data_IF_970453297558
#
_entry.id   IF_970453297558
#
_cell.length_a   1.000
_cell.length_b   1.000
_cell.length_c   1.000
_cell.angle_alpha   90.00
_cell.angle_beta   90.00
_cell.angle_gamma   90.00
#
_symmetry.space_group_name_H-M   'P 1'
#
loop_
_entity.id
_entity.type
_entity.pdbx_description
1 polymer ?
#
# COMPACT_ATOMS: atom_id res chain seq x y z
N UNK A 1 31.25 -15.32 -32.64
CA UNK A 1 31.54 -13.65 -32.80
C UNK A 1 29.66 -13.31 -32.53
N UNK A 2 29.10 -12.58 -31.54
CA UNK A 2 27.95 -12.40 -31.69
C UNK A 2 27.86 -10.95 -31.80
N UNK A 3 27.12 -10.88 -33.26
CA UNK A 3 26.57 -9.14 -33.67
C UNK A 3 25.71 -8.88 -32.75
N UNK A 4 25.58 -7.45 -32.17
CA UNK A 4 24.68 -6.93 -31.01
C UNK A 4 24.15 -5.87 -32.17
N UNK A 5 23.20 -5.07 -32.43
CA UNK A 5 22.43 -4.49 -32.84
C UNK A 5 21.38 -3.42 -31.88
N UNK A 6 21.59 -2.17 -31.82
CA UNK A 6 20.80 -1.22 -31.04
C UNK A 6 20.05 -0.44 -31.62
N UNK A 7 19.39 -0.32 -31.58
CA UNK A 7 18.09 0.97 -32.16
C UNK A 7 17.18 2.16 -31.46
N UNK A 8 17.05 3.23 -31.79
CA UNK A 8 15.87 4.17 -30.83
C UNK A 8 14.23 4.10 -31.57
N UNK A 9 13.91 4.08 -30.21
CA UNK A 9 12.37 4.77 -30.75
C UNK A 9 12.31 6.12 -30.26
N UNK A 10 11.53 6.77 -30.82
CA UNK A 10 11.15 8.33 -30.44
C UNK A 10 10.12 7.79 -29.73
N UNK A 11 9.30 9.45 -28.82
CA UNK A 11 7.84 9.43 -28.04
C UNK A 11 8.12 8.56 -26.79
N UNK A 12 7.78 7.03 -27.53
CA UNK A 12 7.21 6.02 -25.77
C UNK A 12 8.44 5.29 -25.56
N UNK A 13 9.45 5.19 -25.73
CA UNK A 13 10.61 5.01 -26.07
C UNK A 13 11.09 3.41 -25.42
N UNK A 14 9.55 2.63 -25.54
CA UNK A 14 8.98 1.32 -25.40
C UNK A 14 9.60 0.67 -26.44
N UNK A 15 9.70 -0.63 -26.94
CA UNK A 15 9.86 -1.48 -27.71
C UNK A 15 9.77 -2.96 -27.29
N UNK A 16 8.98 -3.93 -27.61
CA UNK A 16 8.99 -5.57 -27.75
C UNK A 16 9.86 -6.35 -28.27
N UNK A 17 10.23 -7.05 -27.36
CA UNK A 17 11.44 -8.01 -28.01
C UNK A 17 11.21 -9.15 -27.89
N UNK A 18 11.18 -10.12 -29.62
CA UNK A 18 11.24 -11.77 -29.53
C UNK A 18 9.57 -11.66 -29.59
N UNK A 19 9.35 -12.87 -29.92
CA UNK A 19 7.74 -13.31 -30.27
C UNK A 19 7.25 -13.80 -28.46
N UNK A 20 8.23 -13.41 -27.58
CA UNK A 20 7.74 -13.64 -25.84
C UNK A 20 7.30 -12.07 -25.73
N UNK A 21 7.00 -11.43 -26.20
CA UNK A 21 6.74 -9.80 -26.32
C UNK A 21 7.16 -9.60 -24.91
N UNK A 22 8.41 -9.47 -24.74
CA UNK A 22 9.36 -8.53 -23.45
C UNK A 22 9.28 -7.14 -24.29
N UNK A 23 8.74 -6.95 -23.01
CA UNK A 23 8.81 -5.37 -23.43
C UNK A 23 10.05 -4.77 -21.90
N UNK A 24 10.69 -3.64 -23.25
CA UNK A 24 11.71 -2.89 -22.79
C UNK A 24 12.09 -1.47 -22.96
N UNK A 25 12.93 -0.88 -22.15
CA UNK A 25 12.77 0.77 -22.00
C UNK A 25 14.22 1.57 -22.93
N UNK A 26 13.86 2.09 -23.97
CA UNK A 26 15.54 2.55 -25.04
C UNK A 26 16.30 3.76 -23.73
N UNK A 27 15.56 4.40 -23.22
CA UNK A 27 15.65 5.67 -22.36
C UNK A 27 16.02 6.12 -21.24
N UNK A 28 17.08 6.08 -20.60
CA UNK A 28 16.66 6.01 -19.04
C UNK A 28 16.15 7.27 -18.09
N UNK A 29 15.21 7.95 -18.92
CA UNK A 29 14.52 9.32 -18.45
C UNK A 29 13.62 8.63 -17.11
N UNK A 30 14.08 8.29 -16.37
CA UNK A 30 13.30 7.54 -14.97
C UNK A 30 13.52 8.99 -13.91
N UNK A 31 14.29 10.11 -14.56
CA UNK A 31 14.95 10.83 -13.89
C UNK A 31 14.59 12.43 -15.12
N UNK A 32 13.37 13.54 -14.90
CA UNK A 32 13.57 14.53 -14.91
C UNK A 32 12.20 15.46 -14.12
N UNK A 33 12.27 15.46 -12.84
CA UNK A 33 11.47 16.33 -12.13
C UNK A 33 10.28 15.46 -11.04
N UNK A 34 11.55 14.89 -10.45
CA UNK A 34 10.84 13.87 -9.02
C UNK A 34 9.69 14.37 -8.39
N UNK A 35 8.55 14.75 -8.93
CA UNK A 35 7.78 15.15 -7.40
C UNK A 35 7.76 13.74 -6.66
N UNK A 36 7.83 13.87 -5.44
CA UNK A 36 8.50 12.69 -4.77
C UNK A 36 7.01 11.79 -4.46
N UNK A 37 6.89 10.43 -4.67
CA UNK A 37 5.85 10.21 -4.87
C UNK A 37 5.43 9.42 -3.58
N UNK A 38 3.99 9.39 -3.58
CA UNK A 38 3.37 9.32 -2.32
C UNK A 38 3.78 8.16 -1.88
N UNK A 39 4.18 7.36 -2.00
CA UNK A 39 4.80 5.73 -1.34
C UNK A 39 6.11 5.98 -1.06
N UNK A 40 6.78 6.75 -1.58
CA UNK A 40 8.00 7.28 -1.06
C UNK A 40 8.14 6.97 -0.05
N UNK A 41 9.88 6.61 0.92
CA UNK A 41 9.72 6.71 2.37
C UNK A 41 9.96 8.41 2.47
N UNK A 42 10.80 8.91 1.79
CA UNK A 42 10.94 10.23 1.38
C UNK A 42 9.59 11.34 1.48
N UNK A 43 8.67 11.05 1.05
CA UNK A 43 7.79 11.30 1.01
C UNK A 43 7.24 12.06 2.77
N UNK A 44 6.67 13.09 2.62
CA UNK A 44 6.55 14.47 3.40
C UNK A 44 4.72 14.66 3.77
N UNK A 45 3.90 13.89 2.73
CA UNK A 45 2.81 13.41 2.92
C UNK A 45 1.79 13.09 4.23
N UNK A 46 1.06 13.88 4.56
CA UNK A 46 0.42 13.43 6.28
C UNK A 46 -0.29 11.84 5.92
N UNK A 47 -0.26 11.09 6.37
CA UNK A 47 -0.70 10.16 6.56
C UNK A 47 -1.69 9.49 7.71
N UNK A 48 -2.54 8.62 7.83
CA UNK A 48 -3.72 8.11 8.59
C UNK A 48 -3.07 6.52 8.76
N UNK A 49 -3.61 5.85 9.88
CA UNK A 49 -3.95 4.32 10.06
C UNK A 49 -4.98 4.33 10.73
N UNK A 50 -5.25 2.86 10.18
CA UNK A 50 -5.88 2.27 10.08
C UNK A 50 -6.34 0.74 10.12
N UNK A 51 -7.54 -0.07 10.76
CA UNK A 51 -7.43 -0.95 11.58
C UNK A 51 -8.72 -1.51 10.64
N UNK A 52 -8.73 -2.66 10.25
CA UNK A 52 -10.37 -3.49 9.64
C UNK A 52 -10.47 -4.61 11.14
N UNK A 53 -11.73 -5.09 11.13
CA UNK A 53 -11.73 -5.70 11.91
C UNK A 53 -13.06 -6.49 12.09
N UNK A 54 -13.03 -7.57 12.60
CA UNK A 54 -14.74 -8.55 11.94
C UNK A 54 -15.60 -7.79 13.50
N UNK A 55 -17.18 -7.62 12.81
CA UNK A 55 -17.93 -6.64 13.35
C UNK A 55 -18.27 -7.64 14.48
N UNK A 56 -17.96 -9.06 14.46
CA UNK A 56 -18.80 -9.64 15.51
C UNK A 56 -18.19 -9.67 16.93
N UNK A 57 -16.89 -10.35 16.57
CA UNK A 57 -15.65 -10.51 17.35
C UNK A 57 -15.21 -9.36 17.85
N UNK A 58 -14.58 -8.45 16.86
CA UNK A 58 -14.12 -7.37 17.16
C UNK A 58 -12.19 -7.43 16.60
N UNK A 59 -12.36 -9.14 16.55
CA UNK A 59 -10.63 -9.33 16.34
C UNK A 59 -10.56 -8.57 15.05
N UNK A 60 -9.49 -8.11 14.85
CA UNK A 60 -8.45 -7.21 14.25
C UNK A 60 -7.74 -7.87 13.16
N UNK A 61 -7.89 -8.08 12.11
CA UNK A 61 -7.46 -8.87 11.12
C UNK A 61 -6.29 -7.97 10.72
N UNK A 62 -6.34 -6.89 10.87
CA UNK A 62 -5.45 -6.21 9.65
C UNK A 62 -5.20 -4.83 10.27
N UNK A 63 -3.85 -4.29 9.98
CA UNK A 63 -3.66 -3.26 9.83
C UNK A 63 -3.00 -2.35 9.14
N UNK A 64 -3.16 -0.72 8.69
CA UNK A 64 -2.84 -0.20 7.75
C UNK A 64 -2.52 0.95 7.83
N UNK A 65 -2.08 1.40 5.96
CA UNK A 65 -1.69 2.67 6.21
C UNK A 65 -2.23 3.65 5.08
N UNK A 66 -2.52 5.28 5.27
CA UNK A 66 -2.85 5.41 3.70
C UNK A 66 -2.54 7.19 3.78
N UNK A 67 -1.91 7.55 2.69
CA UNK A 67 -2.01 9.26 2.40
C UNK A 67 -3.31 9.82 1.85
N UNK A 68 -4.15 9.06 1.63
CA UNK A 68 -5.50 9.30 1.00
C UNK A 68 -6.35 10.71 1.86
N UNK A 69 -6.25 11.52 1.15
CA UNK A 69 -7.53 12.05 2.25
C UNK A 69 -8.92 11.46 2.93
N UNK A 70 -9.20 11.44 4.29
CA UNK A 70 -10.19 11.26 5.09
C UNK A 70 -11.26 11.81 4.64
N UNK A 71 -12.30 10.83 4.18
CA UNK A 71 -13.84 11.27 4.51
C UNK A 71 -14.23 12.33 4.94
N UNK A 72 -15.42 13.17 5.01
CA UNK A 72 -15.71 13.85 6.11
C UNK A 72 -16.88 13.61 7.21
N UNK A 73 -17.08 11.99 7.31
CA UNK A 73 -17.74 11.60 8.08
C UNK A 73 -16.17 10.79 8.70
N UNK A 74 -14.58 11.24 8.99
CA UNK A 74 -13.88 10.51 9.32
C UNK A 74 -13.60 9.17 8.92
N UNK A 75 -13.76 8.50 7.82
CA UNK A 75 -13.35 7.18 7.79
C UNK A 75 -12.26 6.74 6.88
N UNK A 76 -11.59 6.10 6.24
CA UNK A 76 -10.66 5.95 5.49
C UNK A 76 -11.25 5.57 3.86
N UNK A 77 -10.86 6.48 3.29
CA UNK A 77 -11.29 5.54 1.39
C UNK A 77 -11.03 4.44 1.09
N UNK A 78 -9.49 4.23 1.63
CA UNK A 78 -8.69 2.86 1.54
C UNK A 78 -9.16 2.16 2.05
N UNK A 79 -9.21 2.36 3.74
CA UNK A 79 -10.05 1.29 4.58
C UNK A 79 -11.59 0.56 3.86
N UNK A 80 -12.43 1.40 3.71
CA UNK A 80 -13.71 1.10 3.43
C UNK A 80 -13.62 0.19 2.02
N UNK A 81 -12.23 0.75 0.95
CA UNK A 81 -12.71 -0.04 -0.14
C UNK A 81 -11.62 -1.59 0.02
N UNK A 82 -10.72 -1.87 0.98
CA UNK A 82 -10.69 -3.14 1.31
C UNK A 82 -11.56 -3.68 2.28
N UNK A 83 -12.92 -3.12 3.10
CA UNK A 83 -14.00 -3.82 3.75
C UNK A 83 -14.34 -4.29 2.48
N UNK A 84 -15.03 -3.17 1.80
CA UNK A 84 -16.08 -3.33 0.51
C UNK A 84 -15.68 -4.95 -0.58
N UNK A 85 -14.13 -5.05 -0.44
CA UNK A 85 -13.51 -5.73 -1.28
C UNK A 85 -13.46 -7.24 -0.51
N UNK A 86 -13.50 -7.33 0.55
CA UNK A 86 -13.77 -8.50 1.93
C UNK A 86 -14.74 -9.08 1.95
N UNK A 87 -16.21 -7.89 2.07
CA UNK A 87 -17.47 -8.36 2.59
C UNK A 87 -17.92 -8.73 2.00
N UNK A 88 -17.80 -8.70 0.02
CA UNK A 88 -18.58 -9.12 -1.35
C UNK A 88 -19.88 -8.43 -1.15
N UNK A 89 -20.62 -9.23 -1.67
CA UNK A 89 -22.16 -9.30 -2.22
C UNK A 89 -23.11 -9.59 -1.81
N UNK A 90 -22.75 -9.48 -0.21
CA UNK A 90 -23.74 -9.94 0.89
C UNK A 90 -23.77 -10.06 2.29
N UNK A 91 -22.51 -10.58 2.82
CA UNK A 91 -22.67 -9.87 4.90
C UNK A 91 -21.58 -9.43 4.77
N UNK A 92 -21.65 -8.43 5.78
CA UNK A 92 -21.10 -7.55 6.51
C UNK A 92 -20.43 -8.21 7.42
N UNK A 93 -19.27 -8.88 7.31
CA UNK A 93 -18.32 -9.21 8.04
C UNK A 93 -16.99 -8.43 8.63
N UNK A 94 -16.83 -7.82 7.83
CA UNK A 94 -15.71 -6.50 8.60
C UNK A 94 -16.21 -5.38 8.53
N UNK A 95 -15.50 -4.57 9.57
CA UNK A 95 -15.49 -3.32 9.17
C UNK A 95 -14.41 -2.26 9.54
N UNK A 96 -14.28 -0.92 9.34
CA UNK A 96 -13.23 -0.55 9.81
C UNK A 96 -12.93 1.30 10.57
N UNK A 97 -11.89 0.98 11.01
CA UNK A 97 -11.55 2.02 12.29
C UNK A 97 -10.65 3.07 11.29
N UNK A 98 -10.15 4.44 12.02
CA UNK A 98 -8.78 5.21 11.61
C UNK A 98 -8.61 5.27 13.13
N UNK A 99 -7.23 4.77 13.23
CA UNK A 99 -6.63 4.75 15.00
C UNK A 99 -5.62 5.89 15.06
N UNK A 100 -5.46 5.88 13.77
CA UNK A 100 -4.37 7.37 13.86
C UNK A 100 -4.60 8.09 12.86
N UNK A 101 -4.61 9.72 12.78
CA UNK A 101 -4.88 10.58 12.08
C UNK A 101 -3.71 11.50 12.22
N UNK A 102 -3.40 12.24 10.78
CA UNK A 102 -2.58 13.28 10.61
C UNK A 102 -0.84 13.11 11.22
N UNK A 103 -0.64 11.60 11.08
CA UNK A 103 0.83 11.14 10.75
C UNK A 103 1.55 12.10 9.95
N UNK A 104 2.80 12.26 10.64
CA UNK A 104 3.54 13.58 10.16
C UNK A 104 4.08 13.49 8.45
N UNK A 105 4.60 12.05 8.04
CA UNK A 105 5.53 11.85 7.21
C UNK A 105 5.18 10.03 6.67
N UNK A 106 5.73 9.47 5.34
CA UNK A 106 5.77 8.22 4.99
C UNK A 106 6.88 7.00 6.12
N UNK A 107 7.57 7.70 6.73
CA UNK A 107 8.86 7.27 7.77
C UNK A 107 7.69 6.86 8.87
N UNK A 108 7.35 7.83 9.64
CA UNK A 108 6.63 7.95 10.47
C UNK A 108 5.70 6.80 10.62
N UNK A 109 4.64 6.90 9.50
CA UNK A 109 3.72 6.11 9.52
C UNK A 109 3.87 4.26 9.17
N UNK A 110 4.72 4.32 8.34
CA UNK A 110 5.33 2.97 8.39
C UNK A 110 5.72 2.53 9.62
N UNK A 111 6.66 2.84 10.93
CA UNK A 111 6.87 2.95 12.24
C UNK A 111 5.52 2.65 12.68
N UNK A 112 4.79 3.33 12.71
CA UNK A 112 3.79 3.52 13.40
C UNK A 112 2.52 1.82 13.08
N UNK A 113 2.62 0.85 11.43
CA UNK A 113 2.15 0.43 11.00
C UNK A 113 2.78 -0.46 11.52
N UNK A 114 4.21 -1.05 11.76
CA UNK A 114 4.83 -1.67 12.56
C UNK A 114 4.25 -1.95 13.89
N UNK A 115 4.86 -0.98 15.02
CA UNK A 115 4.14 -1.25 15.87
C UNK A 115 3.01 -1.32 16.58
N UNK A 116 2.06 -0.85 15.65
CA UNK A 116 0.63 -1.78 15.65
C UNK A 116 0.32 -2.83 15.58
N UNK A 117 0.87 -3.48 14.21
CA UNK A 117 0.91 -4.89 13.87
C UNK A 117 1.07 -5.52 15.03
N UNK A 118 2.63 -5.05 16.08
CA UNK A 118 3.51 -5.96 16.93
C UNK A 118 2.10 -5.94 18.09
N UNK A 119 1.91 -4.78 18.72
CA UNK A 119 0.75 -4.88 19.40
C UNK A 119 -0.51 -5.37 19.63
N UNK A 120 -1.13 -5.40 18.04
CA UNK A 120 -2.47 -6.14 17.86
C UNK A 120 -1.95 -7.63 17.86
N UNK A 121 -1.33 -8.19 17.53
CA UNK A 121 -0.76 -9.71 17.79
C UNK A 121 -0.09 -9.82 19.53
N UNK A 122 0.47 -8.92 19.94
CA UNK A 122 0.20 -9.27 21.25
C UNK A 122 -0.95 -9.28 22.24
N UNK A 123 -2.07 -8.04 21.79
CA UNK A 123 -3.61 -8.12 22.10
C UNK A 123 -3.72 -9.50 21.85
N UNK A 124 -3.34 -10.59 21.56
CA UNK A 124 -3.79 -11.49 20.56
C UNK A 124 -5.09 -11.90 19.87
N UNK A 125 -5.28 -10.57 18.89
CA UNK A 125 -5.99 -10.29 17.53
C UNK A 125 -5.22 -11.26 16.56
N UNK A 126 -6.60 -12.05 15.38
CA UNK A 126 -5.68 -12.89 15.01
C UNK A 126 -4.43 -12.37 13.43
N UNK A 127 -4.59 -11.31 13.34
CA UNK A 127 -4.17 -10.78 12.32
C UNK A 127 -4.12 -11.09 10.79
N UNK A 128 -5.16 -12.01 10.69
CA UNK A 128 -5.35 -13.47 9.70
C UNK A 128 -5.07 -12.65 8.15
N UNK A 129 -5.50 -11.54 7.92
CA UNK A 129 -5.35 -11.45 6.00
C UNK A 129 -4.26 -10.36 6.75
N UNK A 130 -3.41 -10.16 7.57
CA UNK A 130 -2.34 -9.10 7.43
C UNK A 130 -0.89 -9.60 6.77
N UNK A 131 -0.77 -8.74 5.81
CA UNK A 131 0.77 -9.78 5.01
C UNK A 131 1.73 -9.06 5.49
N UNK A 132 1.82 -7.79 5.17
CA UNK A 132 3.62 -6.84 6.00
C UNK A 132 2.56 -5.87 6.46
N UNK A 133 3.49 -5.31 7.19
CA UNK A 133 4.90 -5.75 8.30
C UNK A 133 4.17 -6.99 9.48
N UNK A 134 5.06 -7.91 9.62
CA UNK A 134 4.77 -9.18 10.51
C UNK A 134 5.55 -8.85 11.36
N UNK A 135 5.57 -7.99 12.40
CA UNK A 135 7.43 -8.24 13.40
C UNK A 135 7.19 -9.40 13.81
N UNK A 136 6.32 -10.30 14.18
CA UNK A 136 6.17 -11.18 15.36
C UNK A 136 7.09 -12.61 14.32
N UNK A 137 7.16 -12.39 13.43
CA UNK A 137 7.84 -13.75 12.39
C UNK A 137 9.56 -13.24 12.15
N UNK A 138 9.94 -12.70 12.84
CA UNK A 138 11.16 -11.94 12.66
C UNK A 138 11.93 -12.98 13.67
#
# INVERSE_FOLDING_TARGET
MIRVYNFEVEDFHTYFVSDASVLVHNTASCAAGTKVHGNSKKSKRKQHGYEIYNIETGDVVKTGISGQKLNRNGTSPRANRQVSKLNGNGTKVYGARVVKKNIKNRSDALEWERKNALKLWQEKNSMSIHKRPRPWED
#
